data_IF_455846846112
#
_entry.id   IF_455846846112
#
_cell.length_a   1.000
_cell.length_b   1.000
_cell.length_c   1.000
_cell.angle_alpha   90.00
_cell.angle_beta   90.00
_cell.angle_gamma   90.00
#
_symmetry.space_group_name_H-M   'P 1'
#
loop_
_entity.id
_entity.type
_entity.pdbx_description
1 polymer ?
#
# COMPACT_ATOMS: atom_id res chain seq x y z
N UNK A 1 -32.74 33.01 -21.15
CA UNK A 1 -32.76 34.66 -20.29
C UNK A 1 -31.13 33.45 -19.57
N UNK A 2 -30.07 34.82 -19.66
CA UNK A 2 -29.02 34.29 -19.13
C UNK A 2 -28.94 34.69 -17.81
N UNK A 3 -28.29 34.12 -16.63
CA UNK A 3 -27.20 34.81 -15.76
C UNK A 3 -26.57 33.73 -15.36
N UNK A 4 -24.79 34.19 -15.63
CA UNK A 4 -23.93 32.65 -15.26
C UNK A 4 -23.70 32.97 -13.75
N UNK A 5 -23.76 32.11 -12.72
CA UNK A 5 -22.80 32.24 -11.96
C UNK A 5 -21.50 31.63 -12.12
N UNK A 6 -20.65 32.48 -11.75
CA UNK A 6 -19.21 31.72 -12.19
C UNK A 6 -18.61 30.18 -11.96
N UNK A 7 -17.86 29.36 -12.75
CA UNK A 7 -17.19 27.94 -12.51
C UNK A 7 -16.71 28.10 -11.14
N UNK A 8 -17.10 28.07 -9.97
CA UNK A 8 -16.23 27.59 -9.11
C UNK A 8 -15.09 27.36 -9.52
N UNK A 9 -13.43 28.68 -9.06
CA UNK A 9 -12.19 28.03 -9.55
C UNK A 9 -11.99 26.36 -9.21
N UNK A 10 -11.54 25.45 -10.75
CA UNK A 10 -11.44 24.06 -10.63
C UNK A 10 -10.72 24.00 -9.41
N UNK A 11 -11.17 23.21 -8.46
CA UNK A 11 -10.51 22.97 -7.13
C UNK A 11 -8.80 22.10 -7.76
N UNK A 12 -7.40 23.11 -7.37
CA UNK A 12 -6.10 22.90 -7.38
C UNK A 12 -6.10 21.28 -7.00
N UNK A 13 -5.98 20.29 -7.55
CA UNK A 13 -5.84 18.83 -7.07
C UNK A 13 -5.03 18.53 -6.10
N UNK A 14 -5.24 18.26 -5.27
CA UNK A 14 -5.06 18.35 -3.16
C UNK A 14 -3.43 17.87 -3.85
N UNK A 15 -2.26 18.62 -3.23
CA UNK A 15 -1.59 18.72 -3.33
C UNK A 15 -0.73 17.38 -2.64
N UNK A 16 -0.70 15.95 -2.82
CA UNK A 16 -0.19 14.94 -2.64
C UNK A 16 0.20 14.65 -0.89
N UNK A 17 -0.39 14.94 0.47
CA UNK A 17 0.97 14.89 1.67
C UNK A 17 0.78 13.81 1.77
N UNK A 18 2.17 13.25 1.98
CA UNK A 18 2.35 12.98 2.75
C UNK A 18 3.12 12.83 4.45
N UNK A 19 1.94 11.96 4.97
CA UNK A 19 2.49 11.48 6.73
C UNK A 19 2.88 11.34 6.93
N UNK A 20 4.70 11.26 7.82
CA UNK A 20 5.64 10.62 8.33
C UNK A 20 4.91 10.08 9.81
N UNK A 21 3.92 9.21 10.24
CA UNK A 21 3.81 8.77 11.56
C UNK A 21 4.81 8.43 12.06
N UNK A 22 4.87 8.93 13.57
CA UNK A 22 6.12 8.81 14.42
C UNK A 22 5.03 7.39 15.74
N UNK A 23 4.12 7.76 15.60
CA UNK A 23 3.16 6.81 16.52
C UNK A 23 2.13 5.71 15.93
N UNK A 24 2.20 4.55 16.05
CA UNK A 24 0.61 3.92 15.44
C UNK A 24 -0.44 4.76 15.13
N UNK A 25 -1.02 5.40 16.21
CA UNK A 25 -2.23 6.51 16.29
C UNK A 25 -2.04 7.19 15.93
N UNK A 26 -0.93 7.72 14.53
CA UNK A 26 -1.36 8.75 14.18
C UNK A 26 -1.84 8.37 12.25
N UNK A 27 -1.76 7.00 12.64
CA UNK A 27 -2.77 6.23 11.33
C UNK A 27 -3.89 7.27 11.32
N UNK A 28 -4.31 7.39 12.19
CA UNK A 28 -6.09 8.13 12.61
C UNK A 28 -5.77 9.06 11.21
N UNK A 29 -4.38 9.57 10.74
CA UNK A 29 -4.61 11.08 10.34
C UNK A 29 -4.87 10.97 8.46
N UNK A 30 -4.93 9.98 8.47
CA UNK A 30 -4.87 9.16 6.78
C UNK A 30 -6.43 9.79 6.50
N UNK A 31 -7.57 10.11 7.63
CA UNK A 31 -9.22 10.58 7.02
C UNK A 31 -8.74 12.30 7.59
N UNK A 32 -7.51 12.89 7.64
CA UNK A 32 -7.66 14.31 7.37
C UNK A 32 -7.65 14.06 5.65
N UNK A 33 -8.28 15.62 5.02
CA UNK A 33 -8.90 15.70 3.85
C UNK A 33 -7.37 16.11 3.07
N UNK A 34 -6.45 16.42 3.30
CA UNK A 34 -4.73 16.77 2.64
C UNK A 34 -4.51 15.83 2.49
N UNK A 35 -4.21 14.67 3.25
CA UNK A 35 -3.50 13.21 3.38
C UNK A 35 -4.18 12.52 2.36
N UNK A 36 -3.22 12.48 1.96
CA UNK A 36 -3.35 10.94 0.71
C UNK A 36 -2.56 9.83 0.80
N UNK A 37 -1.41 9.60 2.03
CA UNK A 37 -0.21 8.72 1.99
C UNK A 37 -0.28 8.94 3.38
N UNK A 38 -0.42 7.75 4.77
CA UNK A 38 0.29 7.73 5.72
C UNK A 38 1.26 6.93 5.80
N UNK A 39 2.36 7.15 6.06
CA UNK A 39 3.92 6.20 6.02
C UNK A 39 3.83 6.06 7.85
N UNK A 40 3.93 4.53 8.24
CA UNK A 40 4.76 4.18 10.03
C UNK A 40 5.85 3.29 9.66
N UNK A 41 6.87 3.69 10.15
CA UNK A 41 8.29 2.51 9.87
C UNK A 41 8.08 2.27 11.05
N UNK A 42 8.08 1.14 10.80
CA UNK A 42 8.21 -0.17 12.10
C UNK A 42 9.90 -1.29 11.71
N UNK A 43 10.46 -1.58 13.04
CA UNK A 43 11.18 -2.41 13.10
C UNK A 43 10.95 -4.06 12.15
N UNK A 44 12.33 -4.31 11.98
CA UNK A 44 12.08 -5.88 11.19
C UNK A 44 11.78 -7.05 12.26
N UNK A 45 11.02 -7.72 11.63
CA UNK A 45 10.78 -9.14 12.37
C UNK A 45 11.43 -9.91 12.05
N UNK A 46 12.36 -10.59 12.87
CA UNK A 46 13.92 -11.38 12.15
C UNK A 46 13.18 -12.80 11.87
N UNK A 47 12.44 -13.56 12.62
CA UNK A 47 11.63 -14.45 11.99
C UNK A 47 10.92 -14.57 10.93
N UNK A 48 10.02 -13.06 10.50
CA UNK A 48 9.39 -13.44 9.50
C UNK A 48 10.22 -13.24 8.22
N UNK A 49 11.09 -12.12 8.59
CA UNK A 49 12.57 -12.48 7.21
C UNK A 49 12.86 -13.44 7.29
N UNK A 50 13.25 -14.29 8.00
CA UNK A 50 14.02 -15.92 7.90
C UNK A 50 13.20 -16.15 6.87
N UNK A 51 11.72 -16.53 7.70
CA UNK A 51 10.87 -17.23 6.35
C UNK A 51 10.52 -17.13 5.11
N UNK A 52 10.34 -15.81 5.10
CA UNK A 52 10.40 -15.28 3.78
C UNK A 52 12.03 -15.82 2.92
N UNK A 53 12.81 -15.18 3.30
CA UNK A 53 14.27 -16.12 2.86
C UNK A 53 14.10 -17.64 2.34
N UNK A 54 13.59 -18.57 3.22
CA UNK A 54 14.15 -19.76 3.26
C UNK A 54 12.55 -20.36 2.19
N UNK A 55 11.47 -19.56 2.27
CA UNK A 55 10.38 -19.86 0.86
C UNK A 55 10.60 -19.70 -0.34
N UNK A 56 11.50 -18.45 -0.34
CA UNK A 56 12.60 -17.87 -1.76
C UNK A 56 12.95 -18.79 -2.28
N UNK A 57 14.52 -19.34 -1.42
CA UNK A 57 15.55 -20.18 -1.75
C UNK A 57 14.60 -21.66 -2.11
N UNK A 58 13.43 -22.26 -1.66
CA UNK A 58 12.95 -23.30 -1.11
C UNK A 58 12.18 -23.23 -2.80
N UNK A 59 11.79 -22.31 -3.57
CA UNK A 59 10.71 -22.02 -4.11
C UNK A 59 8.99 -22.35 -4.05
N UNK A 60 9.33 -22.05 -2.81
CA UNK A 60 7.21 -22.48 -2.34
C UNK A 60 6.69 -21.26 -1.86
N UNK A 61 7.16 -20.05 -2.14
CA UNK A 61 6.38 -18.86 -2.11
C UNK A 61 5.10 -18.49 -2.81
N UNK A 62 5.13 -19.13 -3.97
CA UNK A 62 4.02 -19.43 -4.53
C UNK A 62 3.91 -17.92 -5.45
N UNK A 63 2.15 -17.86 -5.64
CA UNK A 63 1.76 -16.41 -6.05
C UNK A 63 1.31 -15.62 -5.07
N UNK A 64 1.22 -16.07 -3.70
CA UNK A 64 0.31 -16.00 -2.22
C UNK A 64 -0.75 -16.15 -2.80
N UNK A 65 -1.45 -15.14 -1.73
CA UNK A 65 -3.33 -15.85 -1.12
C UNK A 65 -3.91 -14.87 -1.04
N UNK A 66 -5.15 -14.78 -1.29
CA UNK A 66 -6.31 -13.84 -0.80
C UNK A 66 -7.44 -14.48 0.47
N UNK A 67 -7.71 -13.95 1.23
CA UNK A 67 -8.83 -14.44 2.34
C UNK A 67 -9.43 -13.64 3.49
N UNK A 68 -10.32 -13.64 3.26
CA UNK A 68 -11.58 -12.93 4.28
C UNK A 68 -11.10 -12.93 5.86
N UNK A 69 -10.60 -12.15 6.42
CA UNK A 69 -10.43 -12.09 8.12
C UNK A 69 -11.44 -11.55 8.90
N UNK A 70 -11.46 -11.78 9.44
CA UNK A 70 -12.19 -11.65 10.74
C UNK A 70 -11.19 -11.05 12.23
N UNK A 71 -10.90 -9.95 12.86
CA UNK A 71 -10.25 -9.77 14.11
C UNK A 71 -10.45 -10.87 14.97
N UNK A 72 -9.23 -10.92 15.89
CA UNK A 72 -9.55 -12.22 16.55
C UNK A 72 -10.08 -13.62 16.38
N UNK A 73 -9.89 -13.84 15.17
CA UNK A 73 -10.38 -15.21 14.62
C UNK A 73 -9.11 -15.80 13.95
N UNK A 74 -8.86 -17.43 14.09
CA UNK A 74 -7.58 -17.78 13.34
C UNK A 74 -7.47 -17.63 11.70
N UNK A 75 -6.32 -16.80 11.37
CA UNK A 75 -6.69 -17.04 10.02
C UNK A 75 -6.28 -18.32 9.09
N UNK A 76 -6.67 -18.28 7.82
CA UNK A 76 -6.82 -19.75 6.89
C UNK A 76 -5.33 -19.80 6.17
N UNK A 77 -4.08 -20.49 7.06
CA UNK A 77 -2.85 -20.82 6.58
C UNK A 77 -2.99 -21.64 5.65
N UNK A 78 -3.87 -21.99 5.30
CA UNK A 78 -3.30 -22.94 3.70
C UNK A 78 -2.64 -22.74 2.59
N UNK A 79 -2.50 -21.15 2.49
CA UNK A 79 -1.08 -20.75 1.30
C UNK A 79 -0.18 -20.21 2.10
N UNK A 80 -0.13 -20.72 3.42
CA UNK A 80 1.73 -20.82 3.43
C UNK A 80 2.65 -21.59 3.91
N UNK A 81 3.32 -22.42 3.22
CA UNK A 81 4.66 -23.40 3.78
C UNK A 81 4.98 -23.15 5.18
N UNK A 82 4.74 -24.92 5.70
CA UNK A 82 5.00 -24.47 7.11
C UNK A 82 6.76 -24.39 7.26
N UNK A 83 7.70 -23.51 7.06
CA UNK A 83 8.68 -23.22 7.55
C UNK A 83 8.68 -22.62 9.10
N UNK A 84 9.99 -22.41 9.83
CA UNK A 84 10.45 -21.69 10.26
C UNK A 84 10.37 -20.08 10.14
N UNK A 85 9.54 -19.70 11.18
CA UNK A 85 8.83 -17.84 11.40
C UNK A 85 7.46 -18.15 10.89
N UNK A 86 6.90 -19.25 10.49
CA UNK A 86 5.45 -18.91 10.29
C UNK A 86 4.74 -18.51 10.78
N UNK A 87 4.52 -19.01 12.33
CA UNK A 87 4.37 -18.46 13.46
C UNK A 87 3.98 -17.19 13.22
N UNK A 88 5.03 -16.65 13.68
CA UNK A 88 5.53 -15.29 13.36
C UNK A 88 4.80 -14.29 13.15
N UNK A 89 4.90 -14.53 11.00
CA UNK A 89 4.26 -14.15 10.47
C UNK A 89 2.97 -14.33 10.46
N UNK A 90 2.17 -15.05 10.95
CA UNK A 90 0.63 -15.46 11.17
C UNK A 90 0.37 -14.49 12.49
N UNK A 91 0.76 -14.31 13.45
CA UNK A 91 0.73 -12.80 14.66
C UNK A 91 0.82 -12.10 14.09
N UNK A 92 1.37 -11.15 13.30
CA UNK A 92 2.30 -10.21 12.77
C UNK A 92 1.01 -9.76 11.83
N UNK A 93 0.37 -10.87 10.71
CA UNK A 93 -0.92 -10.47 10.16
C UNK A 93 -2.00 -10.36 10.50
N UNK A 94 -2.24 -11.16 11.65
CA UNK A 94 -2.95 -11.01 12.60
C UNK A 94 -3.49 -9.57 13.52
N UNK A 95 -2.19 -9.02 13.85
CA UNK A 95 -1.79 -7.81 14.82
C UNK A 95 -2.11 -6.55 13.41
N UNK A 96 -1.67 -6.68 12.09
CA UNK A 96 -1.85 -6.27 11.21
C UNK A 96 -3.83 -5.28 10.72
N UNK A 97 -3.99 -6.72 10.63
CA UNK A 97 -5.66 -7.16 10.60
C UNK A 97 -6.10 -6.44 12.25
N UNK A 98 -6.05 -6.63 12.83
CA UNK A 98 -6.75 -5.72 14.31
C UNK A 98 -6.47 -4.08 14.07
N UNK A 99 -5.17 -3.50 13.84
CA UNK A 99 -5.07 -2.35 13.87
C UNK A 99 -6.05 -1.56 12.09
N UNK A 100 -6.13 -2.03 11.27
CA UNK A 100 -6.92 -2.08 10.14
C UNK A 100 -8.39 -1.66 10.61
N UNK A 101 -8.92 -3.27 10.81
CA UNK A 101 -10.39 -3.49 11.31
C UNK A 101 -10.84 -1.92 12.50
N UNK A 102 -9.58 -1.65 13.52
CA UNK A 102 -10.14 -0.78 14.28
C UNK A 102 -10.22 0.49 13.38
N UNK A 103 -9.08 1.14 12.71
CA UNK A 103 -9.20 1.92 12.24
C UNK A 103 -9.98 2.63 11.09
N UNK A 104 -10.43 1.37 10.24
CA UNK A 104 -11.67 1.88 9.34
C UNK A 104 -13.16 1.16 9.91
N UNK A 105 -13.20 0.90 11.12
CA UNK A 105 -14.36 0.58 11.67
C UNK A 105 -15.69 -0.68 11.11
N UNK A 106 -14.35 -1.80 10.51
CA UNK A 106 -15.18 -3.03 9.79
C UNK A 106 -14.89 -4.31 10.80
N UNK A 107 -16.32 -5.26 10.70
CA UNK A 107 -16.12 -6.37 11.23
C UNK A 107 -14.87 -7.28 10.48
N UNK A 108 -15.20 -7.33 9.05
CA UNK A 108 -14.15 -8.27 8.27
C UNK A 108 -13.59 -7.39 7.31
N UNK A 109 -11.78 -8.10 6.85
CA UNK A 109 -11.37 -7.48 6.28
C UNK A 109 -10.38 -8.14 5.34
N UNK A 110 -10.92 -7.99 3.50
CA UNK A 110 -9.84 -8.52 2.63
C UNK A 110 -8.22 -8.54 2.57
N UNK A 111 -7.94 -9.63 2.84
CA UNK A 111 -6.61 -9.50 3.51
C UNK A 111 -5.86 -10.32 1.97
N UNK A 112 -4.90 -9.76 1.36
CA UNK A 112 -4.09 -10.48 0.12
C UNK A 112 -2.25 -10.66 0.96
N UNK A 113 -2.01 -11.75 0.41
CA UNK A 113 -0.11 -11.60 0.26
C UNK A 113 -0.36 -11.89 -0.76
N UNK A 114 1.25 -11.28 -1.61
CA UNK A 114 1.56 -11.22 -3.34
C UNK A 114 3.02 -11.51 -3.11
N UNK A 115 3.32 -12.36 -3.93
CA UNK A 115 4.59 -12.47 -4.56
C UNK A 115 4.73 -11.24 -6.03
N UNK A 116 5.60 -10.65 -5.97
CA UNK A 116 5.82 -9.80 -7.38
C UNK A 116 7.23 -9.83 -7.32
N UNK A 117 6.97 -10.42 -9.24
CA UNK A 117 7.97 -10.34 -9.52
C UNK A 117 8.90 -9.36 -9.66
N UNK A 118 8.77 -7.86 -9.75
CA UNK A 118 9.22 -6.64 -9.71
C UNK A 118 8.70 -5.70 -8.70
N UNK A 119 9.23 -4.94 -8.31
CA UNK A 119 8.90 -3.49 -7.38
C UNK A 119 7.33 -3.27 -8.35
N UNK A 120 6.75 -3.45 -7.11
CA UNK A 120 5.12 -2.48 -7.96
C UNK A 120 5.26 -1.09 -7.81
N UNK A 121 6.14 -0.37 -8.79
CA UNK A 121 5.11 1.25 -9.23
C UNK A 121 5.20 1.86 -10.35
N UNK A 122 4.29 2.57 -11.34
CA UNK A 122 3.47 3.19 -10.14
C UNK A 122 2.08 3.13 -11.47
N UNK A 123 1.43 1.77 -11.81
CA UNK A 123 -0.33 2.19 -11.86
C UNK A 123 -0.42 3.03 -10.45
N UNK A 124 -0.39 4.09 -10.17
CA UNK A 124 -1.20 5.16 -9.35
C UNK A 124 -2.73 4.54 -9.61
N UNK A 125 -3.01 3.90 -9.04
CA UNK A 125 -4.68 3.05 -8.98
C UNK A 125 -5.47 4.30 -8.15
N UNK A 126 -6.60 4.86 -9.07
CA UNK A 126 -7.63 5.48 -8.61
C UNK A 126 -8.18 5.03 -7.60
N UNK A 127 -8.16 4.33 -6.66
CA UNK A 127 -8.63 3.55 -5.73
C UNK A 127 -10.22 3.56 -5.49
N UNK A 128 -10.76 3.11 -6.03
CA UNK A 128 -12.57 3.76 -5.85
C UNK A 128 -13.11 3.28 -4.88
N UNK A 129 -12.47 2.52 -3.93
CA UNK A 129 -12.87 2.20 -3.06
C UNK A 129 -13.06 1.84 -1.33
N UNK A 130 -11.71 2.94 -1.23
CA UNK A 130 -11.19 2.99 0.53
C UNK A 130 -10.29 3.69 0.45
N UNK A 131 -9.12 3.89 2.18
CA UNK A 131 -8.08 3.57 2.66
C UNK A 131 -7.48 2.23 2.11
N UNK A 132 -6.45 1.96 1.74
CA UNK A 132 -5.95 0.68 1.94
C UNK A 132 -4.84 0.73 3.06
N UNK A 133 -4.41 -0.89 3.15
CA UNK A 133 -2.90 -0.96 4.06
C UNK A 133 -1.75 -1.74 3.80
N UNK A 134 -0.83 -1.43 3.58
CA UNK A 134 0.23 -1.99 2.51
C UNK A 134 1.34 -2.57 3.47
N UNK A 135 2.41 -3.79 3.99
CA UNK A 135 3.06 -3.94 4.81
C UNK A 135 4.19 -4.65 3.63
N UNK A 136 5.63 -4.10 3.31
CA UNK A 136 6.33 -5.60 2.17
C UNK A 136 6.92 -6.17 3.07
N UNK A 137 6.87 -7.51 3.33
CA UNK A 137 8.02 -8.29 4.16
C UNK A 137 9.14 -8.28 4.00
N UNK A 138 9.42 -8.35 2.69
CA UNK A 138 10.25 -9.06 2.10
C UNK A 138 10.47 -8.56 0.65
N UNK A 139 12.13 -8.44 0.26
CA UNK A 139 12.44 -7.32 -0.60
C UNK A 139 13.06 -6.05 -0.23
N UNK A 140 12.43 -5.48 -1.78
CA UNK A 140 13.12 -3.83 -1.39
C UNK A 140 12.72 -3.13 -0.99
N UNK A 141 10.94 -3.78 -0.52
CA UNK A 141 9.92 -2.19 0.03
C UNK A 141 8.84 -1.73 -0.82
N UNK A 142 8.28 -0.92 -0.69
CA UNK A 142 7.10 -0.20 -1.34
C UNK A 142 7.61 0.99 -2.24
N UNK A 143 7.62 1.43 -3.22
CA UNK A 143 8.22 2.82 -3.78
C UNK A 143 6.91 3.49 -3.93
N UNK A 144 7.00 4.78 -3.70
CA UNK A 144 5.84 5.35 -4.29
C UNK A 144 6.32 7.31 -4.96
N UNK A 145 5.49 7.90 -5.77
CA UNK A 145 6.00 8.90 -5.74
C UNK A 145 5.07 10.05 -5.62
N UNK A 146 5.53 11.26 -5.09
CA UNK A 146 4.76 12.50 -4.77
C UNK A 146 3.63 13.04 -6.02
N UNK A 147 3.10 13.54 -5.57
CA UNK A 147 1.86 14.63 -6.93
C UNK A 147 2.82 15.14 -8.03
N UNK A 148 3.49 16.02 -7.42
CA UNK A 148 4.18 17.32 -8.45
C UNK A 148 5.35 16.39 -8.93
N UNK A 149 6.14 14.77 -8.74
CA UNK A 149 6.75 14.38 -9.49
C UNK A 149 6.05 13.29 -10.39
N UNK A 150 4.66 12.90 -10.47
CA UNK A 150 4.33 12.25 -11.44
C UNK A 150 3.04 13.00 -12.08
N UNK A 151 3.13 12.78 -13.47
CA UNK A 151 2.03 13.25 -14.44
C UNK A 151 1.38 11.98 -14.71
N UNK A 152 0.06 11.94 -13.84
CA UNK A 152 -0.94 11.58 -13.76
C UNK A 152 -1.77 11.22 -14.98
N UNK A 153 -1.57 12.15 -15.94
CA UNK A 153 -2.51 12.26 -16.97
C UNK A 153 -2.10 11.18 -18.18
N UNK A 154 -0.90 10.73 -17.73
CA UNK A 154 -0.52 9.45 -18.40
C UNK A 154 -0.61 7.94 -17.81
N UNK A 155 -1.24 8.01 -17.18
CA UNK A 155 -2.07 6.64 -16.11
C UNK A 155 -2.85 5.59 -17.39
N UNK A 156 -2.62 4.77 -17.07
CA UNK A 156 -3.89 3.68 -17.62
C UNK A 156 -3.81 3.59 -18.86
N UNK A 157 -4.91 3.70 -19.95
CA UNK A 157 -4.77 3.02 -21.28
C UNK A 157 -4.06 4.66 -22.47
N UNK A 158 -3.45 5.70 -21.37
CA UNK A 158 -2.93 6.45 -21.97
C UNK A 158 -1.73 6.45 -21.97
N UNK A 159 -0.90 5.45 -21.55
CA UNK A 159 0.43 5.54 -21.79
C UNK A 159 1.01 4.92 -23.00
N UNK A 160 -0.27 4.40 -23.38
CA UNK A 160 -0.18 3.61 -24.89
C UNK A 160 0.90 2.15 -24.68
N UNK A 161 0.66 1.60 -23.48
CA UNK A 161 1.26 0.90 -23.21
C UNK A 161 2.70 0.50 -23.13
N UNK A 162 3.35 1.90 -22.89
CA UNK A 162 4.73 1.45 -22.49
C UNK A 162 5.21 1.82 -20.77
N UNK A 163 6.26 1.06 -20.71
CA UNK A 163 6.41 1.26 -18.79
C UNK A 163 6.62 2.69 -18.54
N UNK A 164 6.27 2.74 -16.82
CA UNK A 164 6.20 4.23 -16.34
C UNK A 164 7.32 4.85 -16.60
N UNK A 165 8.76 4.27 -16.28
CA UNK A 165 10.13 5.03 -16.78
C UNK A 165 10.22 5.77 -18.04
N UNK A 166 8.93 4.78 -19.29
CA UNK A 166 9.08 5.43 -20.36
C UNK A 166 7.94 6.64 -20.90
N UNK A 167 7.08 6.10 -19.71
CA UNK A 167 6.04 6.82 -20.43
C UNK A 167 5.36 8.68 -20.12
N UNK A 168 6.54 9.24 -19.64
CA UNK A 168 7.02 10.09 -19.17
C UNK A 168 5.76 10.30 -17.81
N UNK A 169 5.20 9.32 -17.59
CA UNK A 169 4.21 9.39 -16.09
C UNK A 169 5.64 10.03 -14.83
N UNK A 170 6.62 9.59 -14.78
CA UNK A 170 7.74 10.04 -13.87
C UNK A 170 8.39 11.28 -14.23
N UNK A 171 7.70 12.06 -14.17
CA UNK A 171 8.62 13.85 -14.23
C UNK A 171 10.16 14.19 -13.44
N UNK A 172 9.90 13.70 -12.30
CA UNK A 172 11.53 13.58 -11.48
C UNK A 172 11.78 12.17 -10.56
N UNK A 173 12.85 11.45 -11.69
CA UNK A 173 12.95 10.40 -11.06
C UNK A 173 13.83 10.31 -9.43
N UNK A 174 14.15 11.54 -9.03
CA UNK A 174 14.63 11.51 -7.99
C UNK A 174 13.88 11.68 -6.84
N UNK A 175 12.49 12.22 -7.47
CA UNK A 175 11.11 12.05 -6.22
C UNK A 175 10.92 11.08 -5.44
N UNK A 176 11.25 9.55 -6.38
CA UNK A 176 10.55 8.26 -6.12
C UNK A 176 11.37 8.23 -4.60
N UNK A 177 10.53 7.60 -3.97
CA UNK A 177 10.64 7.48 -2.44
C UNK A 177 10.47 5.76 -2.27
N UNK A 178 11.21 5.25 -1.03
CA UNK A 178 11.36 3.95 -1.30
C UNK A 178 10.45 3.90 0.30
N UNK A 179 9.67 2.78 0.92
CA UNK A 179 9.30 2.48 2.29
C UNK A 179 9.92 1.17 2.07
N UNK A 180 10.99 1.49 3.50
CA UNK A 180 11.13 0.09 4.03
C UNK A 180 10.51 -1.12 4.59
N UNK A 181 11.09 -2.22 4.08
CA UNK A 181 10.65 -3.64 4.67
C UNK A 181 9.48 -3.01 6.25
N UNK A 182 8.83 -3.65 6.01
CA UNK A 182 7.82 -3.61 7.15
C UNK A 182 7.30 -2.43 7.75
N UNK A 183 7.08 -1.28 7.15
CA UNK A 183 6.65 -0.25 6.95
C UNK A 183 5.49 -0.47 6.82
N UNK A 184 4.37 0.21 7.16
CA UNK A 184 2.93 0.23 7.21
C UNK A 184 2.74 2.03 6.38
N UNK A 185 2.17 1.23 4.86
CA UNK A 185 2.13 2.46 4.25
C UNK A 185 -0.03 2.09 4.23
N UNK A 186 -0.39 3.85 4.66
CA UNK A 186 -1.97 3.67 4.29
C UNK A 186 -1.75 4.68 2.84
N UNK A 187 -2.81 4.39 2.04
CA UNK A 187 -3.19 5.05 0.36
C UNK A 187 -4.82 5.05 0.83
N UNK A 188 -5.02 6.52 1.00
CA UNK A 188 -6.14 6.82 0.19
C UNK A 188 -6.76 6.74 -1.46
N UNK A 189 -7.46 6.26 -1.92
CA UNK A 189 -8.36 6.53 -2.99
C UNK A 189 -8.16 8.27 -3.20
N UNK A 190 -8.14 8.67 -4.48
CA UNK A 190 -8.24 10.23 -4.66
C UNK A 190 -9.66 9.87 -5.67
N UNK A 191 -10.31 10.95 -5.54
CA UNK A 191 -11.72 10.68 -6.42
C UNK A 191 -10.94 11.67 -7.98
#
# INVERSE_FOLDING_TARGET
MTVALNPAPCATPPTSSLYEASRLTDLVRIFDEDIQLCLYPRSPIEPITRYFAAAREQGVLGLGFRLVATPGQALDISGLAALPGRDALLQDMAYLLDIYAELIGCPQVGMRLEVLDRAMCPRFHVDRTGVRMLCTYYGQGTEWLSEDAADRSKLGRLAQGMPDETSGLIRNPAAIRQAPPFALLLLKGTQ
#
